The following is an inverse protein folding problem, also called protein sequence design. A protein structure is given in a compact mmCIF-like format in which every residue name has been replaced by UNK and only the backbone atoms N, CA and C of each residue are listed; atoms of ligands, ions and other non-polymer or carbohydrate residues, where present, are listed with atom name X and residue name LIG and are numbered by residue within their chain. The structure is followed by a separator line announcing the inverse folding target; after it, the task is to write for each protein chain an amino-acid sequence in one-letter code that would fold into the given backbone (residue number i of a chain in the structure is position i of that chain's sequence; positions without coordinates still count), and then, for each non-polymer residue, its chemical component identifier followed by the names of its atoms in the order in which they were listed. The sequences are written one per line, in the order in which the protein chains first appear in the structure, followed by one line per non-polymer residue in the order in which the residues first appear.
data_IF_262306212557
#
_entry.id   IF_262306212557
#
_cell.length_a   1.000
_cell.length_b   1.000
_cell.length_c   1.000
_cell.angle_alpha   90.00
_cell.angle_beta   90.00
_cell.angle_gamma   90.00
#
_symmetry.space_group_name_H-M   'P 1'
#
loop_
_entity.id
_entity.type
_entity.pdbx_description
1 polymer ?
#
# COMPACT_ATOMS: atom_id res chain seq x y z
N UNK A 1 -4.66 10.09 3.02
CA UNK A 1 -3.30 10.19 2.43
C UNK A 1 -3.68 8.11 3.29
N UNK A 2 -3.36 7.16 1.76
CA UNK A 2 -3.54 5.58 2.47
C UNK A 2 -2.85 4.98 3.84
N UNK A 3 -3.40 4.52 4.40
CA UNK A 3 -2.22 4.18 5.46
C UNK A 3 -2.46 2.58 5.72
N UNK A 4 -1.63 1.79 5.80
CA UNK A 4 -0.97 0.43 5.88
C UNK A 4 -0.81 -0.23 7.07
N UNK A 5 -2.00 -1.58 7.02
CA UNK A 5 -2.00 -2.03 8.21
C UNK A 5 -2.94 -2.23 9.19
N UNK A 6 -3.80 -3.03 10.07
CA UNK A 6 -3.96 -4.27 10.48
C UNK A 6 -5.48 -3.01 11.65
N UNK A 7 -6.87 -3.15 11.29
CA UNK A 7 -7.70 -2.94 12.07
C UNK A 7 -9.08 -2.83 11.54
N UNK A 8 -9.95 -2.94 11.67
CA UNK A 8 -11.56 -3.12 10.72
C UNK A 8 -12.25 -1.63 11.63
N UNK A 9 -12.42 -0.71 10.66
CA UNK A 9 -13.25 -0.20 11.42
C UNK A 9 -14.02 0.87 10.06
N UNK A 10 -15.49 0.76 9.84
CA UNK A 10 -16.39 0.83 9.03
C UNK A 10 -16.39 2.24 8.94
N UNK A 11 -16.15 3.45 7.88
CA UNK A 11 -16.62 4.48 7.75
C UNK A 11 -17.46 4.86 5.95
N UNK A 12 -18.63 4.96 6.38
CA UNK A 12 -19.43 5.16 5.24
C UNK A 12 -19.45 6.83 5.57
N UNK A 13 -19.30 8.03 5.22
CA UNK A 13 -19.33 8.87 4.26
C UNK A 13 -18.68 10.36 3.87
N UNK A 14 -19.31 10.34 1.94
CA UNK A 14 -18.88 11.32 1.27
C UNK A 14 -18.98 12.66 1.36
N UNK A 15 -18.41 13.59 1.03
CA UNK A 15 -18.41 15.04 1.04
C UNK A 15 -18.26 16.01 2.06
N UNK A 16 -16.46 15.57 2.42
CA UNK A 16 -15.56 16.49 2.87
C UNK A 16 -13.99 16.53 2.74
N UNK A 17 -13.97 17.25 1.91
CA UNK A 17 -12.28 17.34 1.70
C UNK A 17 -11.82 17.94 2.80
N UNK A 18 -12.03 17.62 3.93
CA UNK A 18 -11.21 18.74 5.18
C UNK A 18 -9.66 17.40 4.94
N UNK A 19 -8.72 18.25 5.22
CA UNK A 19 -7.13 17.95 5.90
C UNK A 19 -7.76 16.88 6.51
N UNK A 20 -7.34 15.27 6.33
CA UNK A 20 -7.29 14.40 6.88
C UNK A 20 -6.40 14.22 7.90
N UNK A 21 -6.49 14.17 8.75
CA UNK A 21 -5.99 14.71 10.26
C UNK A 21 -5.26 13.25 10.14
N UNK A 22 -3.71 13.58 9.57
CA UNK A 22 -2.71 12.41 9.62
C UNK A 22 -3.14 10.98 10.90
N UNK A 23 -3.81 10.21 10.79
CA UNK A 23 -4.44 9.17 12.06
C UNK A 23 -2.93 8.26 11.80
N UNK A 24 -2.66 9.20 12.87
CA UNK A 24 -1.55 8.28 13.83
C UNK A 24 -2.30 6.98 14.37
N UNK A 25 -1.16 5.87 14.33
CA UNK A 25 -1.23 4.58 15.17
C UNK A 25 -0.21 4.92 16.59
N UNK A 26 -0.84 4.97 17.55
CA UNK A 26 0.14 5.44 18.95
C UNK A 26 -0.11 3.52 19.48
N UNK A 27 1.28 2.72 18.63
CA UNK A 27 0.91 1.64 19.77
C UNK A 27 2.16 1.71 20.79
N UNK A 28 1.65 0.66 21.81
CA UNK A 28 2.47 0.85 23.40
C UNK A 28 3.72 -0.06 23.13
N UNK A 29 4.39 0.60 23.77
CA UNK A 29 6.10 0.38 23.01
C UNK A 29 6.11 -0.95 24.19
N UNK A 30 6.62 -2.08 23.99
CA UNK A 30 6.71 -3.54 24.19
C UNK A 30 7.38 -3.62 25.65
N UNK A 31 8.08 -2.69 26.15
CA UNK A 31 8.52 -1.93 27.90
C UNK A 31 8.04 -0.70 28.65
N UNK A 32 7.19 -0.12 28.24
CA UNK A 32 7.06 0.85 29.09
C UNK A 32 5.08 1.39 28.54
N UNK A 33 5.13 1.97 29.86
CA UNK A 33 3.56 2.41 29.04
C UNK A 33 3.96 4.15 28.28
N UNK A 34 4.85 4.05 27.07
CA UNK A 34 5.17 5.20 26.49
C UNK A 34 4.71 4.61 24.92
N UNK A 35 3.86 5.18 24.35
CA UNK A 35 3.37 5.03 22.82
C UNK A 35 4.39 5.51 21.87
N UNK A 36 4.59 4.59 20.91
CA UNK A 36 5.59 4.90 19.80
C UNK A 36 4.67 5.23 18.59
N UNK A 37 4.81 6.23 18.15
CA UNK A 37 4.42 6.41 16.72
C UNK A 37 4.85 5.66 15.77
N UNK A 38 3.66 5.15 14.95
CA UNK A 38 3.93 4.36 13.84
C UNK A 38 3.38 4.59 12.39
N UNK A 39 4.04 4.91 11.88
CA UNK A 39 3.78 5.66 10.05
C UNK A 39 4.75 5.11 9.13
N UNK A 40 3.89 4.57 8.24
CA UNK A 40 5.01 3.95 7.19
C UNK A 40 5.39 4.94 6.45
N UNK A 41 4.38 6.11 6.27
CA UNK A 41 4.95 6.97 5.37
C UNK A 41 6.29 7.67 5.87
N UNK A 42 6.13 7.97 7.25
CA UNK A 42 7.47 8.84 7.65
C UNK A 42 8.50 7.64 7.47
N UNK A 43 8.17 6.34 7.89
CA UNK A 43 9.63 5.19 7.48
C UNK A 43 9.88 5.40 6.05
N UNK A 44 8.96 5.46 5.13
CA UNK A 44 9.34 5.49 3.60
C UNK A 44 9.99 6.76 3.61
N UNK A 45 9.79 7.86 3.77
CA UNK A 45 9.97 9.33 3.57
C UNK A 45 11.68 9.26 4.15
N UNK A 46 11.63 9.14 5.21
CA UNK A 46 13.35 9.06 5.95
C UNK A 46 13.94 7.40 5.63
N UNK A 47 13.71 6.57 4.80
CA UNK A 47 13.94 5.50 4.10
C UNK A 47 15.69 6.11 3.68
N UNK A 48 17.17 5.11 4.17
CA UNK A 48 18.13 5.10 3.52
C UNK A 48 18.46 5.66 1.96
N UNK A 49 19.34 5.91 1.57
CA UNK A 49 19.68 6.64 0.26
C UNK A 49 19.78 5.81 -0.84
N UNK A 50 20.33 4.60 0.26
CA UNK A 50 20.53 3.22 -1.06
C UNK A 50 19.11 3.15 -1.65
N UNK A 51 17.71 3.12 -1.14
CA UNK A 51 16.67 2.78 -1.55
C UNK A 51 15.67 4.31 -2.15
N UNK A 52 16.70 5.27 -2.36
CA UNK A 52 15.90 5.76 -3.14
C UNK A 52 15.18 6.12 -4.22
N UNK A 53 15.91 5.55 -5.07
CA UNK A 53 14.91 4.73 -6.16
C UNK A 53 13.67 3.86 -6.23
N UNK A 54 13.37 3.15 -5.08
CA UNK A 54 12.62 2.03 -4.79
C UNK A 54 10.86 3.25 -4.79
N UNK A 55 9.88 2.99 -4.90
CA UNK A 55 8.67 3.00 -4.78
C UNK A 55 8.39 2.85 -3.33
N UNK A 56 7.04 3.17 -2.84
CA UNK A 56 5.95 2.79 -1.61
C UNK A 56 5.95 1.65 -1.50
N UNK A 57 5.34 1.32 -2.86
CA UNK A 57 4.69 -0.10 -2.91
C UNK A 57 6.08 -1.24 -2.84
N UNK A 58 6.82 -1.08 -3.48
CA UNK A 58 8.39 -2.07 -3.20
C UNK A 58 9.03 -2.11 -1.99
N UNK A 59 8.74 -1.06 -1.47
CA UNK A 59 9.62 -0.61 -0.03
C UNK A 59 8.64 -1.35 1.08
N UNK A 60 7.34 -1.52 1.08
CA UNK A 60 6.76 -2.11 2.10
C UNK A 60 6.81 -3.39 1.35
N UNK A 61 6.83 -4.45 0.45
CA UNK A 61 7.13 -5.87 -0.12
C UNK A 61 8.21 -6.42 0.52
N UNK A 62 9.47 -5.38 0.33
CA UNK A 62 10.44 -5.99 0.17
C UNK A 62 11.31 -5.76 1.60
N UNK A 63 10.83 -4.69 2.18
CA UNK A 63 11.19 -4.27 3.85
C UNK A 63 10.82 -4.28 4.72
N UNK A 64 10.81 -4.16 6.01
CA UNK A 64 10.56 -4.10 7.49
C UNK A 64 11.29 -3.15 8.23
N UNK A 65 10.28 -2.67 9.25
CA UNK A 65 11.01 -2.10 10.40
C UNK A 65 11.26 -2.66 11.19
N UNK A 66 12.68 -2.91 12.30
CA UNK A 66 12.44 -4.10 13.27
C UNK A 66 13.49 -2.48 13.84
N UNK A 67 13.05 -3.04 15.80
CA UNK A 67 14.46 -2.44 16.25
C UNK A 67 15.74 -3.02 16.41
N UNK A 68 16.62 -2.08 17.08
CA UNK A 68 18.48 -2.88 16.53
C UNK A 68 18.51 -3.50 17.33
N UNK A 69 18.89 -4.48 17.31
CA UNK A 69 19.36 -6.02 18.33
C UNK A 69 21.05 -5.51 18.57
N UNK A 70 21.56 -6.22 19.25
CA UNK A 70 23.02 -6.21 19.43
C UNK A 70 23.86 -6.51 18.30
N UNK A 71 23.57 -7.35 17.51
CA UNK A 71 24.06 -8.41 16.46
C UNK A 71 23.73 -7.44 15.14
N UNK A 72 22.72 -6.80 14.96
CA UNK A 72 22.67 -5.80 13.82
C UNK A 72 23.49 -4.56 14.40
N UNK A 73 23.78 -3.67 15.13
CA UNK A 73 24.69 -3.22 15.86
C UNK A 73 26.58 -3.70 15.42
N UNK A 74 26.73 -4.87 15.21
CA UNK A 74 28.19 -5.43 14.81
C UNK A 74 27.90 -4.81 13.73
N UNK A 75 27.14 -4.98 12.84
CA UNK A 75 26.73 -5.77 11.33
C UNK A 75 26.40 -4.34 10.97
N UNK A 76 25.88 -2.72 10.95
CA UNK A 76 26.00 -1.82 10.63
C UNK A 76 27.38 -1.25 10.84
N UNK A 77 28.46 -1.52 11.76
CA UNK A 77 29.87 -1.09 11.73
C UNK A 77 30.91 -1.59 11.02
N UNK A 78 30.47 -2.77 10.58
CA UNK A 78 31.48 -3.38 9.47
C UNK A 78 30.77 -3.49 8.09
N UNK A 79 29.60 -2.84 7.93
CA UNK A 79 29.25 -2.29 6.63
C UNK A 79 29.65 -1.08 6.53
N UNK A 80 29.94 -0.25 7.36
CA UNK A 80 30.22 1.38 7.53
C UNK A 80 31.93 1.26 7.12
N UNK A 81 32.41 0.19 8.14
CA UNK A 81 34.48 0.05 8.05
C UNK A 81 34.42 -0.53 6.46
N UNK A 82 33.56 -1.27 5.73
CA UNK A 82 33.56 -2.32 4.38
C UNK A 82 33.46 -1.45 3.03
N UNK A 83 32.62 -0.31 3.35
CA UNK A 83 32.77 0.20 1.98
C UNK A 83 33.95 0.32 1.31
N UNK A 84 35.30 0.65 1.81
CA UNK A 84 36.53 0.62 1.42
C UNK A 84 37.28 0.24 1.09
N UNK A 85 37.36 -1.13 1.03
CA UNK A 85 37.89 -2.18 0.50
C UNK A 85 36.87 -3.68 0.36
N UNK A 86 36.86 -3.76 -1.20
CA UNK A 86 35.84 -4.77 -1.56
C UNK A 86 36.89 -6.20 -2.03
N UNK A 87 37.12 -6.71 -0.38
CA UNK A 87 37.74 -8.20 -0.70
C UNK A 87 36.14 -8.55 0.07
N UNK A 88 35.61 -9.77 -0.56
CA UNK A 88 34.66 -11.01 -0.45
C UNK A 88 35.07 -12.07 -0.11
N UNK A 89 35.64 -12.06 1.50
CA UNK A 89 35.81 -13.09 1.99
C UNK A 89 34.06 -13.90 1.56
N UNK A 90 34.57 -15.20 1.10
CA UNK A 90 33.31 -16.07 1.26
C UNK A 90 33.26 -16.86 2.94
N UNK A 91 32.11 -16.45 3.62
CA UNK A 91 31.38 -16.23 4.55
C UNK A 91 30.41 -17.64 4.08
N UNK A 92 30.93 -18.82 4.84
CA UNK A 92 30.37 -20.49 4.79
C UNK A 92 28.75 -19.83 5.51
N UNK A 93 27.32 -20.03 4.99
CA UNK A 93 26.78 -19.99 5.54
C UNK A 93 25.22 -19.27 4.94
N UNK A 94 24.08 -18.70 5.62
CA UNK A 94 22.99 -18.07 4.56
C UNK A 94 22.90 -17.09 4.86
N UNK A 95 23.45 -16.17 3.31
CA UNK A 95 23.80 -14.88 3.39
C UNK A 95 22.87 -14.07 4.42
N UNK A 96 23.35 -13.16 4.95
CA UNK A 96 22.52 -12.06 6.10
C UNK A 96 21.89 -11.19 4.70
N UNK A 97 20.52 -10.76 5.62
CA UNK A 97 19.68 -9.79 5.06
C UNK A 97 20.30 -8.66 4.99
N UNK A 98 19.98 -8.08 3.84
CA UNK A 98 20.17 -6.29 4.01
C UNK A 98 20.01 -5.38 5.03
N UNK A 99 20.46 -4.87 5.61
CA UNK A 99 20.13 -3.82 6.49
C UNK A 99 20.30 -1.95 6.14
N UNK A 100 19.61 -1.57 6.39
CA UNK A 100 19.49 -0.01 5.78
C UNK A 100 18.97 0.56 7.16
N UNK A 101 20.05 1.66 7.48
CA UNK A 101 19.52 2.66 8.65
C UNK A 101 18.75 3.75 8.16
N UNK A 102 17.65 4.39 8.89
CA UNK A 102 16.54 5.75 8.36
C UNK A 102 17.88 6.78 8.28
N UNK A 103 17.37 7.83 7.38
CA UNK A 103 17.90 8.99 7.63
C UNK A 103 17.92 9.79 8.99
N UNK A 104 18.83 10.59 9.24
CA UNK A 104 19.12 11.27 10.70
C UNK A 104 17.84 11.98 10.99
N UNK A 105 17.00 12.76 9.92
CA UNK A 105 15.71 13.15 10.41
C UNK A 105 14.55 12.24 10.69
N UNK A 106 14.67 11.01 10.81
CA UNK A 106 13.28 9.89 11.27
C UNK A 106 13.93 10.06 12.93
N UNK A 107 11.78 9.79 13.22
CA UNK A 107 11.79 9.91 14.78
C UNK A 107 12.47 9.12 15.24
N UNK A 108 12.57 7.93 14.71
CA UNK A 108 13.57 6.35 15.21
C UNK A 108 14.49 5.85 14.53
N UNK A 109 15.41 6.77 13.93
CA UNK A 109 16.36 6.22 13.27
C UNK A 109 17.56 5.73 14.22
N UNK A 110 17.39 6.03 15.85
CA UNK A 110 18.76 5.72 16.83
C UNK A 110 18.34 4.64 17.16
N UNK A 111 16.21 3.77 17.03
CA UNK A 111 16.34 2.98 18.07
C UNK A 111 16.11 1.71 16.74
N UNK A 112 15.37 1.85 15.58
CA UNK A 112 15.38 0.94 14.77
C UNK A 112 15.50 1.09 13.07
N UNK A 113 15.60 0.04 12.23
CA UNK A 113 16.59 -0.04 11.00
C UNK A 113 15.43 -0.98 10.24
N UNK A 114 15.24 -0.96 8.70
CA UNK A 114 15.26 -1.45 7.87
C UNK A 114 15.73 -2.88 6.98
N UNK A 115 14.75 -3.74 7.49
CA UNK A 115 15.77 -5.36 7.18
C UNK A 115 15.16 -5.63 5.90
N UNK A 116 16.00 -6.26 5.08
CA UNK A 116 15.25 -6.86 3.33
C UNK A 116 14.74 -7.93 3.93
N UNK A 117 13.59 -8.50 3.72
CA UNK A 117 12.52 -9.49 3.59
C UNK A 117 12.98 -10.50 2.99
N UNK A 118 13.03 -11.74 3.29
CA UNK A 118 13.53 -12.97 2.63
C UNK A 118 12.57 -13.56 1.49
N UNK A 119 11.26 -13.05 2.15
CA UNK A 119 10.10 -13.34 0.88
C UNK A 119 9.43 -11.90 0.58
N UNK A 120 9.10 -11.83 -0.54
CA UNK A 120 8.46 -10.62 -0.92
C UNK A 120 7.07 -10.66 -0.08
N UNK A 121 6.12 -9.65 0.05
CA UNK A 121 4.94 -9.93 0.68
C UNK A 121 3.86 -8.95 0.03
N UNK A 122 2.60 -9.25 -0.59
CA UNK A 122 1.43 -7.84 -0.82
C UNK A 122 1.11 -7.04 -0.37
N UNK A 123 1.41 -6.11 -0.33
CA UNK A 123 1.03 -4.64 0.35
C UNK A 123 -0.52 -5.15 0.22
N UNK A 124 -1.60 -4.58 1.18
CA UNK A 124 -2.79 -4.49 1.24
C UNK A 124 -2.90 -3.11 1.39
N UNK A 125 -3.98 -2.85 0.78
CA UNK A 125 -3.79 -1.13 0.75
C UNK A 125 -5.48 -1.10 1.71
N UNK A 126 -5.28 0.18 2.88
CA UNK A 126 -6.43 0.08 3.76
C UNK A 126 -7.07 1.34 3.64
N UNK A 127 -7.97 1.98 3.97
CA UNK A 127 -8.70 2.78 3.47
C UNK A 127 -10.15 2.94 1.86
N UNK A 128 -10.32 4.20 1.73
CA UNK A 128 -11.11 4.21 0.36
C UNK A 128 -10.52 3.73 -0.39
N UNK A 129 -11.16 3.28 -1.41
CA UNK A 129 -10.86 2.28 -2.64
C UNK A 129 -10.21 3.28 -3.57
N UNK A 130 -9.45 2.81 -4.45
CA UNK A 130 -8.61 3.28 -5.13
C UNK A 130 -9.74 3.67 -6.42
N UNK A 131 -9.75 5.20 -6.84
CA UNK A 131 -11.13 6.18 -7.11
C UNK A 131 -10.54 5.05 -8.98
N UNK A 132 -12.17 4.83 -9.82
CA UNK A 132 -11.74 4.18 -10.96
C UNK A 132 -11.12 4.97 -12.02
N UNK A 133 -10.37 4.44 -13.13
CA UNK A 133 -9.62 5.54 -13.96
C UNK A 133 -10.90 6.12 -15.29
N UNK A 134 -12.05 5.53 -15.34
CA UNK A 134 -13.06 5.51 -16.85
C UNK A 134 -13.80 6.74 -16.17
N UNK A 135 -13.90 7.45 -15.35
CA UNK A 135 -14.75 8.59 -14.53
C UNK A 135 -13.87 9.63 -15.01
N UNK A 136 -14.15 10.73 -15.99
CA UNK A 136 -13.45 12.08 -15.92
C UNK A 136 -12.88 12.75 -14.55
N UNK A 137 -14.45 13.04 -13.59
CA UNK A 137 -14.13 13.27 -12.12
C UNK A 137 -13.32 12.38 -10.75
N UNK A 138 -12.88 11.46 -11.29
CA UNK A 138 -11.63 10.40 -10.29
C UNK A 138 -10.75 10.10 -11.10
N UNK A 139 -10.52 10.27 -12.29
CA UNK A 139 -9.18 10.14 -13.28
C UNK A 139 -8.34 10.85 -12.89
N UNK A 140 -8.12 12.03 -12.08
CA UNK A 140 -7.26 12.63 -11.30
C UNK A 140 -6.98 12.23 -10.05
N UNK A 141 -7.64 11.89 -9.31
CA UNK A 141 -7.78 11.37 -7.74
C UNK A 141 -7.21 10.02 -7.86
N UNK A 142 -7.83 9.17 -9.53
CA UNK A 142 -6.76 7.66 -9.47
C UNK A 142 -4.81 8.02 -10.20
N UNK A 143 -4.84 8.32 -10.70
CA UNK A 143 -3.53 8.85 -11.25
C UNK A 143 -3.02 9.74 -9.79
N UNK A 144 -3.31 10.02 -8.97
CA UNK A 144 -2.71 11.04 -7.97
C UNK A 144 -2.28 9.19 -7.29
N UNK A 145 -3.42 8.40 -6.87
CA UNK A 145 -3.23 7.43 -6.26
C UNK A 145 -2.13 6.25 -6.31
N UNK A 146 -1.74 6.32 -7.48
CA UNK A 146 -1.16 5.13 -8.83
C UNK A 146 0.09 5.33 -8.16
N UNK A 147 0.23 7.07 -8.89
CA UNK A 147 1.45 7.59 -8.48
C UNK A 147 2.29 7.35 -7.25
N UNK A 148 1.75 7.81 -6.13
CA UNK A 148 2.27 7.84 -5.11
C UNK A 148 2.79 6.35 -4.65
N UNK A 149 2.15 5.06 -5.00
CA UNK A 149 2.20 4.25 -5.02
C UNK A 149 3.60 3.94 -5.81
N UNK A 150 3.65 3.86 -6.79
CA UNK A 150 4.29 3.43 -7.72
C UNK A 150 5.54 4.07 -8.31
N UNK A 151 5.39 5.39 -7.96
CA UNK A 151 6.69 6.18 -7.95
C UNK A 151 7.61 6.38 -7.22
N UNK A 152 8.70 6.48 -7.07
CA UNK A 152 9.58 6.85 -5.87
C UNK A 152 9.53 8.30 -5.34
N UNK A 153 9.69 8.75 -4.42
CA UNK A 153 9.36 9.95 -3.55
C UNK A 153 9.83 10.30 -2.03
N UNK A 154 10.18 11.41 -2.06
CA UNK A 154 10.38 11.87 -0.59
C UNK A 154 10.00 13.15 0.56
N UNK A 155 9.69 13.90 -0.76
CA UNK A 155 8.27 14.74 -0.33
C UNK A 155 7.11 15.08 -1.41
N UNK A 156 6.16 15.69 -1.07
CA UNK A 156 4.72 16.20 -1.91
C UNK A 156 5.66 16.62 -3.26
N UNK A 157 6.44 17.58 -2.60
CA UNK A 157 6.87 18.36 -3.57
C UNK A 157 7.52 17.50 -4.90
N UNK A 158 8.21 16.28 -4.44
CA UNK A 158 8.82 15.51 -5.68
C UNK A 158 7.66 15.15 -6.59
N UNK A 159 6.37 15.10 -5.89
CA UNK A 159 5.26 14.59 -6.73
C UNK A 159 4.59 15.47 -7.55
N UNK A 160 5.05 16.90 -7.78
CA UNK A 160 4.41 17.80 -8.69
C UNK A 160 5.63 18.45 -9.58
N UNK A 161 6.43 17.92 -9.43
CA UNK A 161 7.76 18.26 -10.82
C UNK A 161 6.88 18.02 -12.28
N UNK A 162 6.87 19.10 -12.74
CA UNK A 162 6.61 19.49 -14.56
C UNK A 162 7.01 18.41 -15.15
N UNK A 163 8.29 18.29 -15.35
CA UNK A 163 8.63 16.79 -16.05
C UNK A 163 7.99 15.39 -15.77
N UNK A 164 7.51 15.24 -15.14
CA UNK A 164 6.86 14.04 -14.47
C UNK A 164 5.79 13.33 -14.77
N UNK A 165 5.17 14.66 -15.25
CA UNK A 165 3.46 14.76 -16.14
C UNK A 165 3.46 14.69 -17.26
N UNK A 166 5.07 15.31 -17.80
CA UNK A 166 4.95 14.92 -19.65
C UNK A 166 5.59 13.34 -19.85
N UNK A 167 6.61 12.92 -18.37
CA UNK A 167 6.61 11.39 -18.93
C UNK A 167 5.65 10.42 -18.65
N UNK A 168 4.84 11.11 -17.67
CA UNK A 168 3.55 10.25 -17.35
C UNK A 168 2.65 10.27 -18.37
N UNK A 169 2.19 11.18 -19.46
CA UNK A 169 2.06 11.61 -20.62
C UNK A 169 2.15 10.62 -21.42
N UNK A 170 3.32 10.94 -21.49
CA UNK A 170 4.14 9.87 -22.88
C UNK A 170 3.73 8.63 -22.66
N UNK A 171 3.64 7.91 -21.41
CA UNK A 171 3.61 6.22 -21.14
C UNK A 171 2.22 6.07 -21.19
N UNK A 172 1.28 7.15 -20.77
CA UNK A 172 -0.14 6.61 -20.87
C UNK A 172 -0.49 6.72 -22.13
N UNK A 173 0.27 8.00 -23.22
CA UNK A 173 0.14 7.71 -24.41
C UNK A 173 0.63 6.88 -25.18
N UNK A 174 2.11 6.19 -25.04
CA UNK A 174 2.23 5.04 -25.53
C UNK A 174 1.14 3.64 -25.36
N UNK A 175 0.71 3.19 -24.05
CA UNK A 175 -0.24 2.47 -23.68
C UNK A 175 -1.40 2.38 -24.53
N UNK A 176 -1.49 3.66 -24.97
CA UNK A 176 -2.76 3.89 -25.72
C UNK A 176 -2.81 3.48 -27.01
N UNK A 177 -1.34 4.15 -27.60
CA UNK A 177 -1.34 3.55 -28.93
C UNK A 177 -0.93 2.11 -28.94
N UNK A 178 -0.77 1.08 -28.16
CA UNK A 178 -0.13 -0.17 -28.26
C UNK A 178 -1.07 -1.12 -28.13
N UNK A 179 -2.76 -0.36 -27.96
CA UNK A 179 -4.24 -1.21 -27.92
C UNK A 179 -5.15 -0.76 -28.88
N UNK A 180 -4.50 -0.01 -30.47
CA UNK A 180 -4.85 0.34 -31.60
C UNK A 180 -4.80 -1.02 -32.21
N UNK A 181 -4.31 -1.85 -32.19
CA UNK A 181 -3.41 -3.04 -33.18
C UNK A 181 -4.72 -4.26 -33.07
N UNK A 182 -6.13 -3.85 -33.66
CA UNK A 182 -7.25 -4.84 -34.62
C UNK A 182 -7.38 -6.05 -33.87
N UNK A 183 -7.50 -6.64 -32.33
CA UNK A 183 -8.19 -7.76 -32.06
C UNK A 183 -9.14 -8.23 -33.34
N UNK A 184 -8.57 -8.58 -34.72
CA UNK A 184 -9.58 -9.62 -35.16
C UNK A 184 -9.57 -10.92 -34.69
N UNK A 185 -10.77 -10.71 -33.90
CA UNK A 185 -11.43 -11.26 -33.12
C UNK A 185 -11.75 -12.35 -34.38
N UNK A 186 -11.42 -14.05 -34.61
CA UNK A 186 -12.87 -14.45 -35.42
C UNK A 186 -13.61 -14.20 -35.34
N UNK A 187 -14.30 -13.59 -36.11
CA UNK A 187 -15.67 -13.82 -36.61
C UNK A 187 -16.37 -15.60 -36.58
N UNK A 188 -16.34 -16.06 -35.48
CA UNK A 188 -17.56 -17.11 -35.43
C UNK A 188 -18.45 -17.25 -36.04
N UNK A 189 -18.25 -17.29 -37.47
CA UNK A 189 -19.40 -17.59 -38.75
C UNK A 189 -20.11 -18.82 -38.06
N UNK A 190 -21.16 -18.65 -37.60
CA UNK A 190 -22.75 -19.60 -37.63
C UNK A 190 -22.57 -20.74 -37.37
N UNK A 191 -23.11 -21.06 -36.35
CA UNK A 191 -24.05 -22.73 -35.96
C UNK A 191 -24.83 -22.10 -35.18
N UNK A 192 -26.08 -22.54 -35.54
CA UNK A 192 -27.81 -22.84 -35.22
C UNK A 192 -27.38 -23.57 -34.04
N UNK A 193 -27.66 -23.10 -32.79
CA UNK A 193 -27.98 -23.85 -31.93
C UNK A 193 -28.96 -23.40 -31.11
N UNK A 194 -30.15 -23.52 -31.48
CA UNK A 194 -31.91 -23.52 -30.54
C UNK A 194 -31.08 -24.93 -29.78
N UNK A 195 -31.16 -24.47 -28.41
CA UNK A 195 -31.63 -25.36 -27.49
C UNK A 195 -31.44 -24.47 -26.04
N UNK A 196 -32.28 -24.06 -25.28
CA UNK A 196 -32.63 -24.18 -23.95
C UNK A 196 -31.34 -23.52 -22.79
N UNK A 197 -31.65 -21.74 -22.64
CA UNK A 197 -31.10 -21.41 -21.67
C UNK A 197 -32.11 -20.32 -20.97
N UNK A 198 -33.23 -20.51 -20.87
CA UNK A 198 -34.40 -19.51 -20.46
C UNK A 198 -34.56 -19.78 -18.85
N UNK A 199 -34.03 -21.16 -18.59
CA UNK A 199 -34.75 -21.61 -16.99
C UNK A 199 -33.71 -21.05 -15.40
N UNK A 200 -32.69 -20.05 -15.92
CA UNK A 200 -32.08 -19.76 -14.79
C UNK A 200 -32.59 -18.19 -14.04
N UNK A 201 -33.84 -17.60 -14.67
CA UNK A 201 -34.32 -16.75 -14.32
C UNK A 201 -35.31 -16.63 -13.48
N UNK A 202 -36.47 -17.68 -13.66
CA UNK A 202 -37.24 -17.77 -13.13
C UNK A 202 -37.16 -18.73 -11.84
N UNK A 203 -35.92 -19.00 -10.89
CA UNK A 203 -35.40 -19.41 -9.59
C UNK A 203 -35.25 -18.14 -8.71
N UNK A 204 -35.11 -17.10 -9.46
CA UNK A 204 -34.53 -15.49 -8.26
C UNK A 204 -36.21 -14.70 -7.94
N UNK A 205 -36.59 -15.27 -8.95
CA UNK A 205 -38.62 -14.58 -8.24
C UNK A 205 -39.18 -14.71 -7.24
N UNK A 206 -38.62 -16.51 -6.87
CA UNK A 206 -39.28 -17.42 -5.69
C UNK A 206 -38.61 -16.58 -4.57
N UNK A 207 -37.81 -15.87 -4.31
CA UNK A 207 -37.31 -15.46 -2.51
C UNK A 207 -38.32 -14.64 -2.30
N UNK A 208 -39.02 -15.11 -1.66
CA UNK A 208 -40.11 -13.94 -0.62
C UNK A 208 -38.91 -13.22 0.22
N UNK A 209 -38.33 -11.56 0.31
CA UNK A 209 -37.58 -11.39 1.46
C UNK A 209 -38.28 -11.02 2.32
N UNK A 210 -39.81 -10.77 2.41
CA UNK A 210 -40.41 -10.03 3.57
C UNK A 210 -40.32 -10.60 4.83
N UNK A 211 -40.00 -11.75 5.08
CA UNK A 211 -39.55 -12.56 6.70
C UNK A 211 -38.23 -11.73 7.29
N UNK A 212 -37.53 -10.81 7.51
CA UNK A 212 -36.54 -10.07 7.75
C UNK A 212 -37.27 -9.45 9.34
N UNK A 213 -37.10 -10.19 10.11
CA UNK A 213 -37.34 -9.60 11.71
C UNK A 213 -36.89 -8.09 12.04
N UNK A 214 -37.69 -7.29 12.67
CA UNK A 214 -37.30 -5.73 12.38
C UNK A 214 -36.70 -5.84 13.75
N UNK A 215 -35.28 -6.29 14.05
CA UNK A 215 -34.55 -5.79 15.69
C UNK A 215 -34.25 -4.54 15.94
N UNK A 216 -35.73 -3.64 15.87
CA UNK A 216 -35.60 -2.53 17.23
C UNK A 216 -35.85 -2.71 18.28
N UNK A 217 -35.03 -3.21 19.25
CA UNK A 217 -34.97 -3.38 20.45
C UNK A 217 -34.39 -2.18 20.83
N UNK A 218 -35.56 -1.23 21.59
CA UNK A 218 -35.34 0.12 22.26
C UNK A 218 -35.09 -0.22 23.60
N UNK A 219 -33.86 0.78 24.44
CA UNK A 219 -34.10 1.43 25.73
C UNK A 219 -34.16 1.15 26.96
N UNK A 220 -32.95 1.38 27.98
CA UNK A 220 -33.69 2.13 29.26
C UNK A 220 -33.18 1.10 30.81
N UNK A 221 -32.32 2.08 31.38
CA UNK A 221 -32.25 2.13 32.69
C UNK A 221 -32.31 0.45 33.57
N UNK A 222 -32.17 0.10 34.31
CA UNK A 222 -31.98 0.31 35.77
C UNK A 222 -30.68 0.83 36.59
N UNK A 223 -30.36 2.13 37.12
CA UNK A 223 -30.59 2.35 38.48
C UNK A 223 -29.55 1.64 39.55
N UNK A 224 -28.57 2.98 40.58
CA UNK A 224 -28.35 2.72 41.66
C UNK A 224 -27.52 1.21 42.76
N UNK A 225 -26.21 1.17 42.69
CA UNK A 225 -25.69 1.61 44.32
C UNK A 225 -24.09 1.71 44.22
#
# INVERSE_FOLDING_TARGET
MFLFLIGATDIDNDENCLETEEQFLLQPAETNSKYVYVNTRVDYQYRSAALDSMCLYDYICLYRKKSIDANDRKQLKAQSESRSIHLKKSQRGRPSSGREVFQVGHPQSASHINIKRMKSVVPVLLGPPIPRKDRDDTRERYYRCISTLFLPWRTFQDECKNDRDEHLQQVIEAAQTETGGHEHYPQHRDSDSDDENNEIFDVLEAIDITGVPNLNGNTSKVEQM
#
